data_IF_644462642322
#
_entry.id   IF_644462642322
#
_cell.length_a   1.000
_cell.length_b   1.000
_cell.length_c   1.000
_cell.angle_alpha   90.00
_cell.angle_beta   90.00
_cell.angle_gamma   90.00
#
_symmetry.space_group_name_H-M   'P 1'
#
loop_
_entity.id
_entity.type
_entity.pdbx_description
1 polymer ?
#
# COMPACT_ATOMS: atom_id res chain seq x y z
N UNK A 1 6.35 24.01 -11.29
CA UNK A 1 6.55 23.00 -10.31
C UNK A 1 6.31 21.77 -11.51
N UNK A 2 7.40 20.89 -10.88
CA UNK A 2 7.10 19.23 -12.00
C UNK A 2 5.32 18.73 -11.53
N UNK A 3 4.87 18.70 -12.73
CA UNK A 3 3.26 18.02 -12.13
C UNK A 3 3.21 16.81 -12.44
N UNK A 4 2.21 16.36 -11.55
CA UNK A 4 2.19 14.73 -11.34
C UNK A 4 1.84 14.21 -12.99
N UNK A 5 0.88 14.74 -14.01
CA UNK A 5 0.87 14.31 -15.21
C UNK A 5 1.42 13.84 -16.35
N UNK A 6 2.69 14.74 -16.10
CA UNK A 6 4.21 15.08 -16.79
C UNK A 6 4.54 13.55 -16.56
N UNK A 7 5.38 13.33 -15.02
CA UNK A 7 5.77 11.96 -14.57
C UNK A 7 4.65 10.63 -14.58
N UNK A 8 3.69 10.90 -14.24
CA UNK A 8 2.79 9.89 -14.54
C UNK A 8 2.61 9.06 -15.92
N UNK A 9 2.47 10.09 -17.14
CA UNK A 9 2.41 9.74 -18.35
C UNK A 9 3.76 8.99 -18.58
N UNK A 10 4.82 9.58 -18.56
CA UNK A 10 6.10 9.52 -19.18
C UNK A 10 6.84 8.09 -18.43
N UNK A 11 6.69 8.28 -16.85
CA UNK A 11 7.33 6.98 -16.04
C UNK A 11 6.04 5.95 -15.21
N UNK A 12 5.15 6.44 -14.92
CA UNK A 12 4.14 5.64 -14.04
C UNK A 12 3.85 4.26 -15.42
N UNK A 13 3.53 5.53 -15.93
CA UNK A 13 2.10 4.21 -16.55
C UNK A 13 3.03 3.59 -17.18
N UNK A 14 3.93 3.50 -18.49
CA UNK A 14 4.95 2.52 -18.93
C UNK A 14 4.94 1.46 -18.05
N UNK A 15 5.60 1.82 -17.02
CA UNK A 15 6.61 1.07 -16.05
C UNK A 15 5.07 0.49 -15.20
N UNK A 16 4.37 0.54 -15.06
CA UNK A 16 2.60 -0.08 -14.83
C UNK A 16 2.46 -1.12 -15.57
N UNK A 17 2.19 -0.81 -16.95
CA UNK A 17 2.02 -1.29 -17.94
C UNK A 17 3.38 -2.86 -18.39
N UNK A 18 4.11 -2.28 -18.06
CA UNK A 18 5.39 -3.66 -18.36
C UNK A 18 5.07 -4.41 -16.91
N UNK A 19 4.63 -4.09 -15.69
CA UNK A 19 4.72 -4.92 -14.73
C UNK A 19 3.08 -5.57 -14.97
N UNK A 20 1.99 -5.33 -15.47
CA UNK A 20 1.52 -6.06 -16.13
C UNK A 20 1.63 -7.50 -16.90
N UNK A 21 2.45 -7.05 -18.11
CA UNK A 21 2.63 -7.58 -19.31
C UNK A 21 3.50 -8.63 -18.63
N UNK A 22 4.49 -8.25 -17.90
CA UNK A 22 6.00 -9.08 -17.31
C UNK A 22 5.02 -10.60 -16.35
N UNK A 23 3.51 -9.75 -15.77
CA UNK A 23 3.31 -10.71 -14.83
C UNK A 23 1.48 -11.56 -16.01
N UNK A 24 1.57 -11.00 -16.79
CA UNK A 24 0.97 -11.86 -17.87
C UNK A 24 0.97 -12.82 -18.61
N UNK A 25 2.70 -12.28 -19.05
CA UNK A 25 3.28 -13.26 -20.50
C UNK A 25 4.53 -14.00 -19.88
N UNK A 26 4.81 -13.41 -19.05
CA UNK A 26 6.46 -14.34 -17.98
C UNK A 26 5.64 -14.97 -17.26
N UNK A 27 5.11 -14.53 -16.05
CA UNK A 27 4.49 -15.52 -14.71
C UNK A 27 3.20 -15.82 -14.83
N UNK A 28 3.08 -15.93 -16.17
CA UNK A 28 1.26 -16.75 -16.66
C UNK A 28 0.06 -16.57 -15.64
N UNK A 29 0.11 -14.98 -15.16
CA UNK A 29 -0.73 -15.13 -13.84
C UNK A 29 -1.67 -14.60 -14.27
N UNK A 30 -3.25 -15.27 -13.76
CA UNK A 30 -4.90 -15.54 -14.28
C UNK A 30 -5.22 -14.01 -14.73
N UNK A 31 -6.04 -13.28 -15.57
CA UNK A 31 -6.81 -12.05 -15.39
C UNK A 31 -7.31 -11.77 -14.59
N UNK A 32 -7.69 -12.09 -12.90
CA UNK A 32 -8.13 -12.07 -12.19
C UNK A 32 -7.24 -11.59 -11.50
N UNK A 33 -6.30 -11.93 -11.51
CA UNK A 33 -4.48 -11.54 -10.67
C UNK A 33 -4.42 -10.30 -10.93
N UNK A 34 -4.49 -10.01 -12.59
CA UNK A 34 -3.94 -8.87 -12.91
C UNK A 34 -5.27 -7.51 -12.79
N UNK A 35 -6.19 -8.14 -12.64
CA UNK A 35 -6.94 -7.38 -12.40
C UNK A 35 -6.75 -6.67 -10.88
N UNK A 36 -6.77 -7.41 -9.86
CA UNK A 36 -6.45 -6.91 -8.44
C UNK A 36 -5.24 -6.09 -8.55
N UNK A 37 -3.84 -6.73 -9.34
CA UNK A 37 -3.41 -5.92 -9.61
C UNK A 37 -3.12 -4.47 -10.15
N UNK A 38 -3.76 -4.55 -10.95
CA UNK A 38 -4.03 -3.33 -11.71
C UNK A 38 -4.95 -1.82 -10.80
N UNK A 39 -5.84 -1.93 -10.21
CA UNK A 39 -6.40 -1.88 -8.73
C UNK A 39 -5.42 -1.16 -8.21
N UNK A 40 -4.32 -2.11 -7.78
CA UNK A 40 -3.17 -1.96 -6.39
C UNK A 40 -2.18 -0.80 -7.20
N UNK A 41 -1.94 -1.03 -8.59
CA UNK A 41 -0.88 0.10 -9.07
C UNK A 41 -1.50 1.15 -9.45
N UNK A 42 -2.62 1.26 -9.47
CA UNK A 42 -3.63 2.62 -10.02
C UNK A 42 -4.00 2.88 -8.75
N UNK A 43 -4.30 2.52 -7.44
CA UNK A 43 -3.99 3.34 -5.90
C UNK A 43 -2.56 3.65 -6.10
N UNK A 44 -1.50 2.94 -5.47
CA UNK A 44 -0.08 3.60 -5.71
C UNK A 44 -0.12 4.61 -6.58
N UNK A 45 -0.31 4.91 -7.75
CA UNK A 45 -0.10 6.45 -8.56
C UNK A 45 -0.49 7.38 -7.67
N UNK A 46 -1.71 6.91 -6.72
CA UNK A 46 -2.33 8.18 -5.89
C UNK A 46 -1.22 8.33 -4.86
N UNK A 47 -0.81 7.12 -3.97
CA UNK A 47 -0.10 7.48 -3.20
C UNK A 47 0.94 8.25 -3.49
N UNK A 48 1.81 8.20 -4.83
CA UNK A 48 2.83 9.08 -5.20
C UNK A 48 2.31 10.15 -5.30
N UNK A 49 1.30 10.70 -5.94
CA UNK A 49 0.67 11.93 -6.00
C UNK A 49 0.29 12.69 -4.77
N UNK A 50 -0.60 12.53 -3.79
CA UNK A 50 -0.19 13.15 -2.56
C UNK A 50 1.05 12.97 -1.90
N UNK A 51 2.08 12.26 -1.90
CA UNK A 51 2.96 11.82 -0.80
C UNK A 51 4.01 12.30 -1.76
N UNK A 52 4.29 12.55 -2.84
CA UNK A 52 5.33 13.08 -3.30
C UNK A 52 5.01 15.02 -4.19
N UNK A 53 4.11 14.76 -4.45
CA UNK A 53 3.48 15.88 -5.64
C UNK A 53 2.59 17.51 -4.42
N UNK A 54 2.55 18.63 -5.06
CA UNK A 54 3.89 18.85 -6.24
C UNK A 54 5.42 18.96 -6.05
N UNK A 55 6.30 19.12 -7.13
CA UNK A 55 7.75 19.20 -6.48
C UNK A 55 8.34 20.72 -6.87
N UNK A 56 8.31 21.36 -6.77
CA UNK A 56 8.72 22.42 -6.82
C UNK A 56 10.47 22.65 -7.48
N UNK A 57 10.69 22.50 -8.59
CA UNK A 57 11.91 22.67 -9.36
C UNK A 57 12.28 23.51 -10.22
N UNK A 58 11.26 24.67 -9.81
CA UNK A 58 11.89 26.22 -10.52
C UNK A 58 13.02 26.82 -10.21
N UNK A 59 13.62 26.65 -10.70
CA UNK A 59 15.44 26.72 -9.57
C UNK A 59 15.28 28.42 -9.37
N UNK A 60 14.68 29.49 -10.16
CA UNK A 60 14.68 30.98 -9.79
C UNK A 60 13.55 31.08 -8.26
N UNK A 61 12.57 30.51 -8.54
CA UNK A 61 11.43 30.59 -7.31
C UNK A 61 12.03 29.30 -6.25
N UNK A 62 13.27 28.88 -6.35
CA UNK A 62 13.97 28.22 -4.75
C UNK A 62 15.15 29.36 -4.66
N UNK A 63 15.40 29.70 -5.69
CA UNK A 63 16.69 30.40 -5.01
C UNK A 63 16.07 31.67 -4.40
N UNK A 64 15.10 32.19 -4.84
CA UNK A 64 14.15 33.34 -3.80
C UNK A 64 13.94 32.87 -2.91
N UNK A 65 13.33 31.64 -2.28
CA UNK A 65 12.87 31.34 -1.09
C UNK A 65 13.83 30.90 0.25
N UNK A 66 15.43 30.43 -0.36
CA UNK A 66 16.20 30.25 -0.15
C UNK A 66 17.04 31.16 0.43
N UNK A 67 17.36 32.27 0.00
CA UNK A 67 17.62 33.52 0.46
C UNK A 67 17.22 33.99 1.58
N UNK A 68 15.82 33.71 1.85
CA UNK A 68 14.74 33.69 3.34
C UNK A 68 15.32 32.66 4.29
N UNK A 69 15.19 31.90 4.17
CA UNK A 69 15.61 30.71 5.11
C UNK A 69 16.58 29.63 4.16
N UNK A 70 17.75 29.38 4.39
CA UNK A 70 18.90 28.68 3.60
C UNK A 70 18.57 27.42 4.45
N UNK A 71 18.88 26.11 3.07
CA UNK A 71 18.33 25.26 3.24
C UNK A 71 18.89 24.25 4.45
N UNK A 72 20.26 24.61 5.41
CA UNK A 72 20.47 24.03 5.96
C UNK A 72 19.41 24.55 7.97
N UNK A 73 18.66 25.62 7.43
CA UNK A 73 17.86 25.95 8.85
C UNK A 73 16.87 25.32 8.65
N UNK A 74 16.16 25.42 7.20
CA UNK A 74 15.01 23.95 6.40
C UNK A 74 15.07 22.66 7.30
N UNK A 75 16.37 22.40 7.08
CA UNK A 75 16.14 20.41 7.68
C UNK A 75 16.19 20.84 9.07
N UNK A 76 16.60 21.75 10.22
CA UNK A 76 16.70 21.60 10.94
C UNK A 76 15.52 21.96 12.04
N UNK A 77 14.17 22.68 11.05
CA UNK A 77 13.24 23.11 11.47
C UNK A 77 11.51 22.31 11.04
N UNK A 78 11.74 21.32 9.88
CA UNK A 78 10.83 20.64 9.04
C UNK A 78 11.61 19.15 8.75
N UNK A 79 13.05 18.81 9.31
CA UNK A 79 12.94 17.19 9.48
C UNK A 79 12.95 17.03 10.98
N UNK A 80 11.99 16.27 11.86
CA UNK A 80 11.48 15.81 12.99
C UNK A 80 12.35 14.07 12.86
N UNK A 81 12.87 13.82 13.48
CA UNK A 81 13.66 12.60 13.90
C UNK A 81 13.24 11.89 15.50
N UNK A 82 12.49 12.54 15.94
CA UNK A 82 12.20 12.02 17.23
C UNK A 82 11.08 11.59 16.79
N UNK A 83 11.12 9.73 17.31
CA UNK A 83 9.60 9.50 17.05
C UNK A 83 8.66 9.64 18.74
N UNK A 84 7.49 8.90 18.17
CA UNK A 84 6.75 9.34 19.51
C UNK A 84 6.39 11.26 20.14
N UNK A 85 7.14 11.97 19.59
CA UNK A 85 6.67 13.48 20.04
C UNK A 85 5.24 13.71 19.66
N UNK A 86 4.55 14.19 21.23
CA UNK A 86 3.75 14.61 21.31
C UNK A 86 3.42 16.01 21.30
N UNK A 87 2.21 16.70 20.70
CA UNK A 87 2.23 18.25 20.72
C UNK A 87 1.75 18.40 22.02
N UNK A 88 2.93 19.87 22.67
CA UNK A 88 2.45 20.01 23.42
C UNK A 88 1.15 20.63 23.90
N UNK A 89 0.19 20.75 23.48
CA UNK A 89 -1.09 21.36 23.30
C UNK A 89 -2.15 19.64 23.50
N UNK A 90 -1.75 18.65 24.01
CA UNK A 90 -2.38 17.05 23.94
C UNK A 90 -3.38 17.07 22.93
N UNK A 91 -3.17 17.79 21.65
CA UNK A 91 -4.23 17.21 20.39
C UNK A 91 -3.72 16.32 20.17
N UNK A 92 -4.36 14.87 19.76
CA UNK A 92 -4.77 13.45 19.77
C UNK A 92 -4.99 13.82 17.68
N UNK A 93 -4.05 13.28 16.86
CA UNK A 93 -3.76 13.60 15.87
C UNK A 93 -4.21 14.41 14.73
N UNK A 94 -2.90 15.34 14.35
CA UNK A 94 -3.31 16.04 13.59
C UNK A 94 -4.27 15.44 12.16
N UNK A 95 -4.66 16.27 11.49
CA UNK A 95 -5.18 16.21 9.93
C UNK A 95 -3.99 15.76 9.01
N UNK A 96 -3.07 15.90 9.17
CA UNK A 96 -1.89 14.93 8.15
C UNK A 96 -1.60 13.56 8.39
N UNK A 97 -1.73 13.44 9.99
CA UNK A 97 -1.12 12.58 10.52
C UNK A 97 -2.53 11.01 10.16
N UNK A 98 -3.39 11.18 10.38
CA UNK A 98 -5.44 10.85 9.27
C UNK A 98 -4.28 10.83 8.83
N UNK A 99 -4.32 11.85 7.40
CA UNK A 99 -4.29 11.22 6.10
C UNK A 99 -3.27 10.21 5.67
N UNK A 100 -1.91 10.67 6.62
CA UNK A 100 -1.05 9.30 6.30
C UNK A 100 -1.65 8.04 6.69
N UNK A 101 -2.20 7.91 7.94
CA UNK A 101 -2.87 6.18 8.12
C UNK A 101 -4.34 6.20 7.04
N UNK A 102 -4.95 6.93 6.39
CA UNK A 102 -5.95 6.62 5.66
C UNK A 102 -5.58 6.24 3.94
N UNK A 103 -4.58 6.64 3.96
CA UNK A 103 -3.30 6.77 2.52
C UNK A 103 -3.52 5.40 2.55
N UNK A 104 -2.54 4.63 3.58
CA UNK A 104 -2.35 3.15 3.73
C UNK A 104 -3.30 2.16 4.04
N UNK A 105 -4.35 2.25 4.17
CA UNK A 105 -5.36 1.63 4.43
C UNK A 105 -5.41 0.34 3.26
N UNK A 106 -5.93 1.11 2.20
CA UNK A 106 -5.70 0.59 0.55
C UNK A 106 -4.88 -0.34 0.65
N UNK A 107 -3.85 -0.34 0.63
CA UNK A 107 -2.11 -0.78 0.91
C UNK A 107 -2.35 -1.85 1.90
N UNK A 108 -2.79 -2.10 2.83
CA UNK A 108 -2.80 -3.27 3.56
C UNK A 108 -4.03 -4.44 3.36
N UNK A 109 -4.91 -3.91 3.43
CA UNK A 109 -6.00 -4.42 2.42
C UNK A 109 -5.75 -5.60 0.71
N UNK A 110 -5.39 -4.50 -0.18
CA UNK A 110 -5.37 -5.24 -1.44
C UNK A 110 -4.27 -6.00 -1.55
N UNK A 111 -2.99 -5.67 -0.83
CA UNK A 111 -1.63 -6.60 -0.73
C UNK A 111 -2.10 -8.35 -0.83
N UNK A 112 -3.10 -8.60 0.36
CA UNK A 112 -3.66 -9.67 0.29
C UNK A 112 -3.76 -10.57 -0.96
N UNK A 113 -4.47 -9.53 -2.00
CA UNK A 113 -4.57 -10.55 -3.54
C UNK A 113 -3.69 -10.66 -4.31
N UNK A 114 -2.42 -10.03 -3.98
CA UNK A 114 -1.66 -9.65 -4.71
C UNK A 114 -0.22 -10.75 -4.27
N UNK A 115 0.12 -11.04 -3.10
CA UNK A 115 0.93 -12.09 -2.67
C UNK A 115 0.58 -12.57 -0.91
N UNK A 116 1.23 -13.67 -1.27
CA UNK A 116 0.83 -14.59 -0.10
C UNK A 116 1.88 -13.72 1.17
N UNK A 117 0.37 -13.35 2.05
CA UNK A 117 0.98 -12.30 3.16
C UNK A 117 0.87 -13.01 4.14
N UNK A 118 1.57 -12.83 5.65
CA UNK A 118 1.26 -13.64 6.83
C UNK A 118 1.34 -12.04 7.75
N UNK A 119 1.14 -12.00 9.04
CA UNK A 119 1.23 -11.51 9.90
C UNK A 119 2.30 -10.36 9.70
N UNK A 120 3.48 -10.94 9.93
CA UNK A 120 5.36 -10.66 9.67
C UNK A 120 5.33 -9.78 8.58
N UNK A 121 4.78 -10.69 7.30
CA UNK A 121 4.92 -9.44 5.95
C UNK A 121 4.25 -8.79 5.97
N UNK A 122 2.63 -8.99 6.44
CA UNK A 122 2.12 -7.53 6.54
C UNK A 122 3.13 -6.46 7.51
N UNK A 123 3.05 -6.98 8.59
CA UNK A 123 3.83 -5.51 9.40
C UNK A 123 5.53 -5.00 8.63
N UNK A 124 5.62 -5.82 7.89
CA UNK A 124 7.57 -5.48 7.08
C UNK A 124 7.41 -5.17 6.27
N UNK A 125 5.76 -5.12 5.18
CA UNK A 125 5.87 -4.24 3.98
C UNK A 125 4.71 -2.81 4.08
N UNK A 126 3.80 -2.76 5.35
CA UNK A 126 3.67 -1.78 6.29
C UNK A 126 4.74 -0.78 6.53
N UNK A 127 5.49 -1.17 7.00
CA UNK A 127 6.98 -0.76 7.16
C UNK A 127 7.41 -0.17 6.13
N UNK A 128 7.61 -0.88 5.22
CA UNK A 128 8.46 -0.85 4.10
C UNK A 128 8.07 0.66 3.26
N UNK A 129 6.66 0.47 3.29
CA UNK A 129 6.16 1.59 2.40
C UNK A 129 5.93 2.95 2.72
N UNK A 130 5.75 2.90 4.62
CA UNK A 130 6.07 4.44 5.27
C UNK A 130 7.32 4.68 4.96
N UNK A 131 8.55 3.87 5.37
CA UNK A 131 9.64 4.21 5.20
C UNK A 131 10.19 4.69 4.11
N UNK A 132 9.36 3.77 2.82
CA UNK A 132 9.92 4.06 1.45
C UNK A 132 9.54 5.44 0.77
N UNK A 133 7.84 5.88 1.60
CA UNK A 133 7.24 7.41 0.96
C UNK A 133 8.13 8.29 2.20
N UNK A 134 8.78 8.17 2.87
CA UNK A 134 9.68 9.46 3.77
C UNK A 134 10.71 8.90 3.28
N UNK A 135 11.79 8.26 3.04
CA UNK A 135 13.03 8.28 2.42
C UNK A 135 12.75 9.20 1.25
N UNK A 136 12.07 8.79 0.14
CA UNK A 136 11.91 9.57 -1.27
C UNK A 136 11.69 11.40 -0.81
N UNK A 137 10.56 11.36 0.28
CA UNK A 137 10.46 12.99 0.14
C UNK A 137 11.77 13.66 0.65
N UNK A 138 12.60 12.56 1.22
CA UNK A 138 13.66 13.15 1.93
C UNK A 138 14.74 13.71 0.62
N UNK A 139 15.26 12.45 0.05
CA UNK A 139 15.53 11.99 -1.09
C UNK A 139 15.32 13.52 -2.20
N UNK A 140 14.07 14.02 -2.71
CA UNK A 140 13.94 14.94 -3.02
C UNK A 140 14.08 15.80 -2.83
N UNK A 141 14.29 15.98 -1.23
CA UNK A 141 14.00 17.80 -0.90
C UNK A 141 15.49 18.11 -0.65
N UNK A 142 16.72 16.82 -0.45
CA UNK A 142 18.03 16.99 -0.32
C UNK A 142 18.54 17.25 -2.02
N UNK A 143 18.13 16.81 -2.89
CA UNK A 143 18.11 16.80 -4.48
C UNK A 143 17.71 18.21 -5.08
N UNK A 144 16.51 18.89 -4.86
CA UNK A 144 16.70 20.51 -4.78
C UNK A 144 16.90 20.97 -4.15
N UNK A 145 17.86 20.64 -3.24
CA UNK A 145 18.46 21.49 -1.88
C UNK A 145 17.08 22.61 -1.01
N UNK A 146 16.02 21.71 -1.11
CA UNK A 146 14.73 22.57 -0.24
C UNK A 146 13.94 22.05 0.27
N UNK A 147 13.58 22.24 1.76
CA UNK A 147 12.44 20.90 1.89
C UNK A 147 11.28 21.43 1.82
N UNK A 148 10.37 20.87 0.79
CA UNK A 148 9.04 21.47 0.30
C UNK A 148 7.94 20.52 1.45
N UNK A 149 8.51 19.68 1.52
CA UNK A 149 7.31 19.20 3.10
C UNK A 149 8.29 19.12 4.21
N UNK A 150 7.69 18.86 5.12
CA UNK A 150 8.23 18.35 6.40
C UNK A 150 8.31 16.36 6.64
N UNK A 151 9.33 16.62 6.79
CA UNK A 151 9.71 14.75 6.84
C UNK A 151 9.79 14.92 8.38
N UNK A 152 8.95 13.93 8.94
CA UNK A 152 8.47 13.30 10.37
C UNK A 152 8.61 11.99 10.30
N UNK A 153 9.86 11.45 11.05
CA UNK A 153 9.51 9.86 11.25
C UNK A 153 8.69 9.48 11.68
N UNK A 154 7.51 10.21 12.47
CA UNK A 154 5.84 9.57 12.58
C UNK A 154 5.16 9.22 11.41
N UNK A 155 5.35 9.55 10.47
CA UNK A 155 4.94 9.74 9.48
C UNK A 155 4.97 7.94 8.87
N UNK A 156 6.00 7.93 9.06
CA UNK A 156 6.42 5.93 9.26
C UNK A 156 5.35 5.13 9.79
N UNK A 157 5.19 5.65 11.29
CA UNK A 157 4.38 5.18 12.22
C UNK A 157 2.87 4.92 11.71
N UNK A 158 2.65 6.49 11.49
CA UNK A 158 1.06 6.96 10.80
C UNK A 158 0.86 5.99 9.65
N UNK A 159 1.40 5.52 8.52
CA UNK A 159 1.58 4.96 7.21
C UNK A 159 1.57 3.01 7.92
N UNK A 160 2.50 2.87 8.26
CA UNK A 160 2.81 1.90 9.34
C UNK A 160 0.79 1.01 9.72
N UNK A 161 0.46 1.75 10.65
CA UNK A 161 -0.86 1.87 11.21
C UNK A 161 -1.71 2.08 10.15
N UNK A 162 -1.85 2.60 9.50
CA UNK A 162 -2.42 2.54 8.09
C UNK A 162 -2.57 1.28 7.16
N UNK A 163 -1.49 -0.03 7.62
CA UNK A 163 -1.33 -0.90 6.82
C UNK A 163 -1.70 -1.77 7.59
N UNK A 164 -1.65 -1.91 8.91
CA UNK A 164 -2.27 -2.90 9.86
C UNK A 164 -3.37 -2.68 9.76
N UNK A 165 -4.32 -1.29 10.10
CA UNK A 165 -5.63 -1.38 10.00
C UNK A 165 -6.17 -1.93 8.49
N UNK A 166 -5.68 -1.81 7.24
CA UNK A 166 -6.06 -2.52 6.12
C UNK A 166 -6.11 -3.70 5.96
N UNK A 167 -4.88 -4.20 6.71
CA UNK A 167 -5.31 -5.80 6.86
C UNK A 167 -6.02 -6.42 7.89
N UNK A 168 -6.47 -5.63 8.75
CA UNK A 168 -7.72 -5.89 9.64
C UNK A 168 -8.87 -6.07 9.43
N UNK A 169 -9.32 -5.22 8.34
CA UNK A 169 -10.37 -4.64 7.16
C UNK A 169 -10.41 -5.74 6.68
N UNK A 170 -9.20 -5.98 5.64
CA UNK A 170 -9.05 -7.45 4.89
C UNK A 170 -9.60 -8.81 5.33
N UNK A 171 -9.16 -8.93 6.41
CA UNK A 171 -9.66 -10.19 7.26
C UNK A 171 -10.79 -10.19 8.23
N UNK A 172 -11.44 -9.19 8.41
CA UNK A 172 -12.73 -9.24 8.86
C UNK A 172 -13.53 -9.52 7.58
N UNK A 173 -13.20 -8.66 6.34
CA UNK A 173 -14.21 -9.07 5.16
C UNK A 173 -13.66 -10.66 4.65
N UNK A 174 -12.83 -10.84 4.45
CA UNK A 174 -12.25 -12.62 4.38
C UNK A 174 -13.05 -13.12 4.72
N UNK A 175 -13.08 -13.18 6.32
CA UNK A 175 -13.91 -14.10 7.48
C UNK A 175 -15.49 -14.16 7.10
N UNK A 176 -16.21 -12.63 7.02
CA UNK A 176 -17.50 -12.86 7.02
C UNK A 176 -17.58 -13.61 5.25
N UNK A 177 -16.86 -13.24 4.20
CA UNK A 177 -17.29 -13.61 2.90
C UNK A 177 -16.89 -15.28 3.19
N UNK A 178 -15.80 -15.26 3.43
CA UNK A 178 -16.10 -17.23 3.89
C UNK A 178 -16.91 -17.55 4.63
N UNK A 179 -17.29 -16.94 5.51
CA UNK A 179 -18.44 -17.96 6.22
C UNK A 179 -19.92 -17.64 5.07
N UNK A 180 -20.24 -16.81 4.37
CA UNK A 180 -21.53 -16.75 3.74
C UNK A 180 -21.30 -17.64 2.71
N UNK A 181 -20.13 -17.96 1.98
CA UNK A 181 -19.83 -18.78 1.02
C UNK A 181 -20.24 -20.32 1.67
N UNK A 182 -19.55 -20.71 2.40
CA UNK A 182 -19.71 -22.29 3.18
C UNK A 182 -20.76 -22.39 3.82
N UNK A 183 -21.60 -21.54 4.34
CA UNK A 183 -23.07 -21.73 4.88
C UNK A 183 -24.07 -21.98 4.09
N UNK A 184 -23.86 -20.89 2.65
CA UNK A 184 -24.81 -20.97 1.46
C UNK A 184 -25.06 -22.08 0.66
N UNK A 185 -23.27 -22.31 0.41
CA UNK A 185 -23.12 -23.64 -0.35
C UNK A 185 -23.10 -23.25 -2.00
N UNK A 186 -22.57 -21.51 -1.90
CA UNK A 186 -22.58 -20.89 -3.07
C UNK A 186 -21.33 -21.56 -4.10
N UNK A 187 -21.98 -21.65 -5.29
CA UNK A 187 -20.85 -21.99 -6.41
C UNK A 187 -20.02 -20.90 -6.48
N UNK A 188 -19.01 -20.93 -7.35
CA UNK A 188 -17.74 -20.11 -7.35
C UNK A 188 -17.81 -19.97 -8.54
N UNK A 189 -17.58 -18.83 -9.33
CA UNK A 189 -16.94 -18.37 -10.67
C UNK A 189 -15.42 -18.33 -10.31
N UNK A 190 -14.63 -17.57 -11.55
CA UNK A 190 -13.18 -17.53 -11.80
C UNK A 190 -12.87 -16.59 -10.47
N UNK A 191 -13.90 -15.49 -10.57
CA UNK A 191 -13.62 -14.15 -9.65
C UNK A 191 -13.49 -14.77 -8.14
N UNK A 192 -15.16 -15.13 -7.68
CA UNK A 192 -15.55 -15.51 -6.35
C UNK A 192 -14.51 -16.51 -5.99
N UNK A 193 -14.16 -17.84 -6.94
CA UNK A 193 -13.04 -18.59 -6.41
C UNK A 193 -11.88 -17.87 -5.89
N UNK A 194 -11.22 -16.96 -6.86
CA UNK A 194 -10.07 -16.32 -6.34
C UNK A 194 -10.28 -15.43 -4.89
N UNK A 195 -11.12 -14.22 -4.61
CA UNK A 195 -11.55 -13.96 -2.96
C UNK A 195 -11.16 -15.32 -2.03
N UNK A 196 -12.23 -16.04 -2.66
CA UNK A 196 -12.31 -17.65 -1.67
C UNK A 196 -10.76 -17.87 -1.06
N UNK A 197 -10.17 -18.64 -2.09
CA UNK A 197 -8.78 -18.95 -2.18
C UNK A 197 -8.17 -18.11 -1.30
N UNK A 198 -7.89 -16.60 -1.43
CA UNK A 198 -7.24 -15.67 -0.41
C UNK A 198 -7.67 -15.15 1.04
N UNK A 199 -8.86 -15.79 0.93
CA UNK A 199 -9.74 -14.76 2.23
C UNK A 199 -9.20 -16.79 3.13
N UNK A 200 -9.65 -17.87 2.55
CA UNK A 200 -9.44 -19.26 3.31
C UNK A 200 -8.11 -19.32 3.81
N UNK A 201 -7.13 -18.88 3.07
CA UNK A 201 -5.37 -19.34 3.42
C UNK A 201 -5.05 -18.69 5.25
N UNK A 202 -5.71 -17.56 5.51
CA UNK A 202 -5.96 -16.77 6.68
C UNK A 202 -6.39 -17.57 7.80
N UNK A 203 -7.56 -18.40 7.79
CA UNK A 203 -8.38 -19.29 8.39
C UNK A 203 -7.28 -19.84 9.30
N UNK A 204 -6.37 -20.16 8.76
CA UNK A 204 -5.39 -21.65 9.03
C UNK A 204 -3.92 -21.02 9.93
N UNK A 205 -3.79 -20.11 10.16
CA UNK A 205 -2.94 -19.50 10.74
C UNK A 205 -3.68 -18.66 12.32
N UNK A 206 -4.86 -18.77 12.46
CA UNK A 206 -5.48 -19.34 13.85
C UNK A 206 -6.55 -19.98 14.01
N UNK A 207 -6.59 -21.47 13.90
CA UNK A 207 -8.14 -22.15 14.05
C UNK A 207 -7.44 -23.61 13.20
N UNK A 208 -6.91 -24.45 14.69
CA UNK A 208 -6.40 -25.89 13.97
C UNK A 208 -7.25 -26.78 14.17
N UNK A 209 -8.84 -26.68 14.03
CA UNK A 209 -9.84 -27.54 12.92
C UNK A 209 -10.02 -27.47 11.42
N UNK A 210 -9.11 -26.73 10.72
CA UNK A 210 -10.27 -26.19 9.76
C UNK A 210 -9.22 -27.89 8.30
N UNK A 211 -8.63 -28.70 9.11
CA UNK A 211 -7.80 -28.97 8.26
C UNK A 211 -8.58 -30.52 6.69
N UNK A 212 -9.86 -30.50 7.67
CA UNK A 212 -11.23 -31.49 7.12
C UNK A 212 -11.66 -30.83 5.93
N UNK A 213 -11.73 -29.67 5.83
CA UNK A 213 -12.82 -28.65 4.38
C UNK A 213 -11.82 -28.74 3.36
N UNK A 214 -10.50 -28.51 3.46
CA UNK A 214 -9.85 -28.50 2.57
C UNK A 214 -9.15 -29.37 1.95
N UNK A 215 -9.71 -30.54 2.57
CA UNK A 215 -8.83 -32.31 1.88
C UNK A 215 -10.10 -32.21 0.81
N UNK A 216 -11.32 -32.21 1.69
CA UNK A 216 -12.63 -32.19 0.69
C UNK A 216 -12.36 -31.31 -0.56
N UNK A 217 -11.93 -30.22 -0.47
CA UNK A 217 -12.33 -29.57 -1.59
C UNK A 217 -10.98 -29.63 -2.64
N UNK A 218 -9.90 -30.01 -1.80
CA UNK A 218 -8.79 -30.40 -2.95
C UNK A 218 -9.15 -31.36 -4.13
N UNK A 219 -10.21 -32.50 -3.47
CA UNK A 219 -10.60 -33.73 -4.13
C UNK A 219 -11.90 -32.98 -5.20
N UNK A 220 -12.47 -32.01 -4.73
CA UNK A 220 -13.12 -31.44 -5.69
C UNK A 220 -12.66 -30.66 -7.15
N UNK A 221 -11.38 -29.99 -7.05
CA UNK A 221 -10.51 -29.61 -7.88
C UNK A 221 -10.30 -30.64 -8.54
N UNK A 222 -9.84 -32.05 -8.62
CA UNK A 222 -9.44 -32.82 -9.28
C UNK A 222 -10.74 -33.64 -10.08
N UNK A 223 -11.75 -33.47 -9.70
CA UNK A 223 -13.20 -33.61 -10.70
C UNK A 223 -13.48 -32.64 -11.91
N UNK A 224 -12.99 -31.21 -11.13
CA UNK A 224 -13.09 -30.26 -12.38
C UNK A 224 -12.62 -30.93 -13.13
N UNK A 225 -11.13 -31.29 -12.92
CA UNK A 225 -9.87 -31.33 -14.11
C UNK A 225 -9.80 -32.65 -15.24
N UNK A 226 -10.67 -33.34 -14.92
CA UNK A 226 -11.39 -34.43 -15.37
C UNK A 226 -12.67 -34.01 -16.53
N UNK A 227 -13.23 -33.35 -16.10
CA UNK A 227 -14.13 -32.96 -17.35
C UNK A 227 -13.79 -31.67 -18.55
#
# INVERSE_FOLDING_TARGET
MLSFESIFVSVYLPLAISILLYNGLKKKKGKIYLFFLSIFLFYLSFVIKYTLFPIPVNKKYLAYINQHMPFHEMLKYRINFFPLWIRPDFTFLTKEQILNIILCIPFGFFINFIIKTNISKILFYSFLIGFSIESLQMLLSVSIRHVYRTIDINDIIFNFTGGIIGFLFYLIIARIYVFICDYFNIQHNEFTYYIYIHSITKRKDGDSGISKDVRKYHLLKKHIKKL
#
